data_IF_369576097576
#
_entry.id   IF_369576097576
#
_cell.length_a   1.000
_cell.length_b   1.000
_cell.length_c   1.000
_cell.angle_alpha   90.00
_cell.angle_beta   90.00
_cell.angle_gamma   90.00
#
_symmetry.space_group_name_H-M   'P 1'
#
loop_
_entity.id
_entity.type
_entity.pdbx_description
1 polymer ?
#
# COMPACT_ATOMS: atom_id res chain seq x y z
N UNK A 1 51.03 48.15 -9.38
CA UNK A 1 50.12 47.85 -9.99
C UNK A 1 49.62 46.20 -9.70
N UNK A 2 49.39 45.66 -8.58
CA UNK A 2 49.40 44.15 -8.06
C UNK A 2 47.84 43.88 -8.39
N UNK A 3 47.62 42.71 -9.29
CA UNK A 3 46.09 42.49 -9.01
C UNK A 3 46.19 41.31 -8.03
N UNK A 4 45.12 40.97 -7.20
CA UNK A 4 44.50 39.82 -6.35
C UNK A 4 43.51 39.31 -6.73
N UNK A 5 43.64 37.85 -6.93
CA UNK A 5 42.60 36.87 -7.06
C UNK A 5 41.38 36.66 -6.02
N UNK A 6 40.58 36.92 -6.17
CA UNK A 6 39.14 37.05 -5.75
C UNK A 6 39.50 35.55 -5.36
N UNK A 7 39.09 34.99 -4.36
CA UNK A 7 38.30 33.29 -4.25
C UNK A 7 37.30 33.27 -3.80
N UNK A 8 36.11 32.97 -4.68
CA UNK A 8 34.60 32.58 -4.74
C UNK A 8 35.03 31.36 -3.59
N UNK A 9 34.52 31.30 -2.37
CA UNK A 9 33.91 29.93 -2.08
C UNK A 9 32.36 30.00 -2.06
N UNK A 10 32.38 28.76 -3.26
CA UNK A 10 31.22 28.28 -3.33
C UNK A 10 30.84 27.73 -1.88
N UNK A 11 29.94 28.10 -1.08
CA UNK A 11 29.04 27.30 0.17
C UNK A 11 27.82 26.90 -0.47
N UNK A 12 28.42 25.18 -0.58
CA UNK A 12 27.64 24.16 -0.88
C UNK A 12 26.43 24.41 0.33
N UNK A 13 25.19 24.76 0.29
CA UNK A 13 24.54 24.61 1.34
C UNK A 13 23.81 23.17 0.85
N UNK A 14 24.20 22.26 1.69
CA UNK A 14 23.21 20.86 1.92
C UNK A 14 21.62 21.35 2.31
N UNK A 15 20.86 21.61 2.00
CA UNK A 15 19.69 21.39 2.19
C UNK A 15 19.62 19.95 2.52
N UNK A 16 18.95 19.11 4.03
CA UNK A 16 18.75 18.47 4.69
C UNK A 16 17.65 18.17 3.57
N UNK A 17 18.33 16.98 2.96
CA UNK A 17 16.57 15.66 2.43
C UNK A 17 16.08 15.86 3.39
N UNK A 18 14.93 16.19 3.77
CA UNK A 18 14.01 15.47 4.40
C UNK A 18 13.63 14.04 3.72
N UNK A 19 14.03 13.14 4.42
CA UNK A 19 13.70 11.83 4.15
C UNK A 19 12.21 11.61 4.39
N UNK A 20 11.47 12.08 3.80
CA UNK A 20 10.31 11.55 4.12
C UNK A 20 9.76 9.85 4.06
N UNK A 21 9.67 9.23 5.01
CA UNK A 21 9.51 7.76 5.03
C UNK A 21 8.19 7.39 4.22
N UNK A 22 8.57 6.74 3.17
CA UNK A 22 7.84 6.72 2.55
C UNK A 22 7.01 4.98 3.09
N UNK A 23 5.43 5.21 2.32
CA UNK A 23 4.67 4.22 2.68
C UNK A 23 4.81 3.14 1.98
N UNK A 24 4.45 1.67 1.89
CA UNK A 24 4.97 0.52 1.45
C UNK A 24 4.07 -0.36 1.67
N UNK A 25 3.10 -1.37 0.59
CA UNK A 25 2.37 -2.26 0.67
C UNK A 25 3.42 -3.28 1.25
N UNK A 26 2.37 -4.66 1.68
CA UNK A 26 3.59 -5.51 2.07
C UNK A 26 4.32 -6.35 0.94
N UNK A 27 4.54 -6.13 -0.39
CA UNK A 27 5.06 -6.66 -1.18
C UNK A 27 6.68 -5.71 -1.73
N UNK A 28 6.20 -4.53 -0.53
CA UNK A 28 7.42 -3.85 -0.43
C UNK A 28 7.09 -2.48 -2.03
N UNK A 29 6.24 -2.56 -2.61
CA UNK A 29 6.22 -1.25 -3.46
C UNK A 29 6.21 -0.35 -2.59
N UNK A 30 6.08 0.66 -3.36
CA UNK A 30 5.72 2.20 -2.48
C UNK A 30 4.18 2.48 -2.82
N UNK A 31 3.61 3.30 -1.74
CA UNK A 31 2.35 4.08 -1.91
C UNK A 31 2.87 5.29 -2.77
N UNK A 32 1.93 6.00 -3.78
CA UNK A 32 2.30 6.54 -4.79
C UNK A 32 1.32 8.13 -4.42
N UNK A 33 0.52 8.20 -3.64
CA UNK A 33 -0.44 8.96 -3.67
C UNK A 33 0.48 9.59 -2.70
N UNK A 34 -0.16 11.03 -2.45
CA UNK A 34 0.53 11.99 -1.32
C UNK A 34 -0.15 12.30 -0.26
N UNK A 35 -1.22 11.26 0.17
CA UNK A 35 -1.90 11.07 1.22
C UNK A 35 -1.78 10.15 2.34
N UNK A 36 -1.16 9.34 2.24
CA UNK A 36 -0.62 8.73 2.95
C UNK A 36 1.09 8.72 3.56
N UNK A 37 0.84 8.78 4.95
CA UNK A 37 1.90 9.20 6.12
C UNK A 37 1.59 8.42 7.24
N UNK A 38 2.76 8.34 8.02
CA UNK A 38 2.53 7.70 9.48
C UNK A 38 2.06 8.14 10.07
N UNK A 39 1.37 7.25 10.92
CA UNK A 39 0.38 7.87 12.29
C UNK A 39 1.35 8.71 12.93
N UNK A 40 2.26 8.87 13.29
CA UNK A 40 3.12 9.73 14.43
C UNK A 40 4.26 10.13 13.79
N UNK A 41 4.88 10.81 13.47
CA UNK A 41 6.19 11.12 13.68
C UNK A 41 7.16 11.18 15.03
N UNK A 42 6.56 10.56 16.07
CA UNK A 42 7.80 10.05 17.22
C UNK A 42 8.35 8.97 17.01
N UNK A 43 9.75 8.83 17.00
CA UNK A 43 10.71 7.97 16.58
C UNK A 43 10.76 7.26 18.01
N UNK A 44 10.61 5.92 18.12
CA UNK A 44 10.33 5.01 18.57
C UNK A 44 8.90 4.16 19.17
N UNK A 45 7.58 5.34 19.06
CA UNK A 45 6.69 4.54 18.68
C UNK A 45 6.31 3.71 17.47
N UNK A 46 5.81 2.71 17.89
CA UNK A 46 5.46 1.56 16.90
C UNK A 46 4.60 2.13 15.69
N UNK A 47 3.36 2.78 16.55
CA UNK A 47 2.98 3.76 15.43
C UNK A 47 3.61 4.48 13.99
N UNK A 48 4.72 5.08 14.20
CA UNK A 48 5.45 5.35 13.09
C UNK A 48 5.40 4.60 12.28
N UNK A 49 5.87 3.42 12.35
CA UNK A 49 5.73 2.56 11.12
C UNK A 49 4.47 2.11 10.79
N UNK A 50 3.47 2.64 10.88
CA UNK A 50 2.11 2.65 10.01
C UNK A 50 1.76 3.51 9.28
N UNK A 51 1.02 3.48 7.95
CA UNK A 51 0.68 4.43 7.43
C UNK A 51 -0.79 4.06 7.35
N UNK A 52 -1.12 5.65 7.33
CA UNK A 52 -2.47 5.94 6.70
C UNK A 52 -2.57 7.14 6.14
N UNK A 53 -4.09 7.50 4.88
CA UNK A 53 -4.11 8.14 4.15
C UNK A 53 -4.62 9.69 5.04
N UNK A 54 -3.85 10.00 5.86
CA UNK A 54 -4.31 11.04 6.68
C UNK A 54 -4.18 12.61 6.25
N UNK A 55 -3.48 12.64 5.16
CA UNK A 55 -2.86 13.93 4.83
C UNK A 55 -4.26 14.45 3.92
N UNK A 56 -5.50 13.53 3.34
CA UNK A 56 -6.33 13.94 2.51
C UNK A 56 -7.04 14.95 2.96
N UNK A 57 -7.50 16.12 2.16
CA UNK A 57 -7.81 17.59 2.23
C UNK A 57 -9.28 17.73 2.86
N UNK A 58 -10.29 16.50 2.88
CA UNK A 58 -11.50 15.78 3.58
C UNK A 58 -11.05 15.75 4.54
N UNK A 59 -11.86 16.21 6.02
CA UNK A 59 -11.14 15.91 7.37
C UNK A 59 -12.42 14.59 7.65
N UNK A 60 -11.73 13.80 8.56
CA UNK A 60 -12.51 12.78 9.25
C UNK A 60 -14.01 12.78 9.73
N UNK A 61 -14.75 12.42 8.88
CA UNK A 61 -16.45 12.77 9.26
C UNK A 61 -16.82 13.68 8.09
N UNK A 62 -15.88 14.16 7.59
CA UNK A 62 -16.67 15.05 6.21
C UNK A 62 -17.42 14.56 5.50
N UNK A 63 -18.13 15.43 4.56
CA UNK A 63 -18.92 15.18 3.94
C UNK A 63 -18.05 14.26 2.52
N UNK A 64 -19.12 13.36 2.40
CA UNK A 64 -18.44 12.46 0.70
C UNK A 64 -18.19 13.44 -0.19
N UNK A 65 -19.09 14.19 -0.58
CA UNK A 65 -19.13 14.82 -1.70
C UNK A 65 -17.94 15.70 -2.31
N UNK A 66 -16.93 15.80 -1.02
CA UNK A 66 -15.83 16.49 -0.69
C UNK A 66 -14.69 15.38 -1.22
N UNK A 67 -14.89 14.59 -1.58
CA UNK A 67 -13.77 13.24 -1.55
C UNK A 67 -13.82 12.56 -0.29
N UNK A 68 -12.98 11.15 -0.91
CA UNK A 68 -12.62 10.63 0.47
C UNK A 68 -12.13 11.40 1.68
N UNK A 69 -12.64 10.90 2.92
CA UNK A 69 -12.42 11.46 4.35
C UNK A 69 -11.23 11.01 4.52
N UNK A 70 -10.19 11.97 5.07
CA UNK A 70 -8.81 11.10 6.20
C UNK A 70 -8.88 10.51 7.07
N UNK A 71 -8.15 9.27 7.18
CA UNK A 71 -8.20 8.34 8.01
C UNK A 71 -7.89 9.26 9.23
N UNK A 72 -7.93 8.16 10.65
CA UNK A 72 -7.66 8.52 11.63
C UNK A 72 -6.84 7.43 12.20
N UNK A 73 -5.88 7.26 12.38
CA UNK A 73 -4.98 6.05 12.59
C UNK A 73 -5.44 5.76 14.24
N UNK A 74 -5.64 4.18 14.41
CA UNK A 74 -6.14 3.36 15.67
C UNK A 74 -4.62 3.23 16.56
N UNK A 75 -4.84 3.27 17.86
CA UNK A 75 -3.63 2.47 18.63
C UNK A 75 -3.29 0.88 18.10
N UNK A 76 -4.19 0.21 17.43
CA UNK A 76 -3.74 -1.23 17.17
C UNK A 76 -3.32 -1.38 15.93
N UNK A 77 -2.87 -0.24 15.36
CA UNK A 77 -2.48 0.03 13.62
C UNK A 77 -2.91 -0.23 12.45
N UNK A 78 -4.59 -0.22 12.86
CA UNK A 78 -5.56 0.18 11.64
C UNK A 78 -5.64 1.93 11.70
N UNK A 79 -6.33 1.76 10.69
CA UNK A 79 -6.72 3.07 9.77
C UNK A 79 -8.20 3.06 9.96
N UNK A 80 -8.81 4.03 10.46
CA UNK A 80 -10.21 4.12 10.40
C UNK A 80 -10.54 5.55 9.55
N UNK A 81 -11.31 4.81 8.71
CA UNK A 81 -11.73 6.24 7.90
C UNK A 81 -13.42 6.42 8.39
N UNK A 82 -14.17 7.38 8.34
CA UNK A 82 -15.34 8.50 8.72
C UNK A 82 -15.78 9.24 8.35
N UNK A 83 -17.01 8.79 7.69
CA UNK A 83 -17.39 10.34 6.55
C UNK A 83 -18.83 9.48 6.42
N UNK A 84 -19.65 11.19 6.32
CA UNK A 84 -21.21 11.35 6.16
C UNK A 84 -21.53 11.43 4.76
N UNK A 85 -22.82 10.91 4.71
CA UNK A 85 -23.52 11.46 3.01
C UNK A 85 -23.58 12.73 2.43
N UNK A 86 -24.21 13.47 3.66
CA UNK A 86 -24.78 14.64 3.99
C UNK A 86 -24.46 15.20 5.26
N UNK A 87 -24.94 16.46 5.32
CA UNK A 87 -24.61 17.20 6.82
C UNK A 87 -25.63 15.94 7.64
N UNK A 88 -26.84 15.90 7.63
CA UNK A 88 -27.47 15.53 8.10
C UNK A 88 -27.78 13.85 8.44
N UNK A 89 -27.20 13.01 7.61
CA UNK A 89 -26.50 11.44 7.80
C UNK A 89 -25.85 11.13 9.08
N UNK A 90 -26.03 9.87 9.44
CA UNK A 90 -25.29 9.33 10.33
C UNK A 90 -24.13 9.29 9.46
N UNK A 91 -22.40 9.21 10.74
CA UNK A 91 -21.54 8.66 10.21
C UNK A 91 -20.98 7.43 10.09
N UNK A 92 -20.47 7.10 9.00
CA UNK A 92 -20.30 6.09 8.08
C UNK A 92 -18.80 5.85 8.51
N UNK A 93 -18.11 4.34 8.69
CA UNK A 93 -16.89 4.05 9.34
C UNK A 93 -16.77 2.46 8.62
N UNK A 94 -15.20 2.61 8.50
CA UNK A 94 -14.79 1.76 7.73
C UNK A 94 -13.44 1.37 8.51
N UNK A 95 -12.32 0.68 8.55
CA UNK A 95 -11.15 0.42 8.60
C UNK A 95 -10.29 -0.37 7.93
N UNK A 96 -9.00 0.08 7.94
CA UNK A 96 -8.42 -0.47 7.38
C UNK A 96 -6.89 -1.52 7.46
N UNK A 97 -6.28 -2.08 6.67
CA UNK A 97 -4.93 -2.42 7.17
C UNK A 97 -3.97 -2.03 5.75
N UNK A 98 -3.65 -0.95 6.02
CA UNK A 98 -2.88 0.15 4.98
C UNK A 98 -1.23 0.18 4.77
N UNK A 99 -0.75 0.72 4.75
CA UNK A 99 0.91 0.78 4.38
C UNK A 99 1.66 0.89 5.59
N UNK A 100 2.66 0.15 4.95
CA UNK A 100 4.05 0.65 6.54
C UNK A 100 5.39 1.02 5.69
N UNK A 101 5.75 1.61 7.09
CA UNK A 101 6.82 3.09 6.44
C UNK A 101 8.06 1.63 6.06
N UNK A 102 8.31 0.32 6.85
CA UNK A 102 9.28 -0.42 6.58
C UNK A 102 8.55 -1.93 5.50
N UNK A 103 9.95 -1.41 4.16
CA UNK A 103 9.84 -2.60 3.18
C UNK A 103 9.59 -4.19 3.45
N UNK A 104 9.12 -4.88 3.23
CA UNK A 104 8.85 -6.36 3.50
C UNK A 104 7.93 -6.93 4.37
N UNK A 105 7.42 -5.98 5.22
CA UNK A 105 6.52 -5.83 6.65
C UNK A 105 7.33 -7.02 7.39
N UNK A 106 8.57 -6.59 7.42
CA UNK A 106 9.78 -7.71 8.45
C UNK A 106 9.19 -7.86 10.07
N UNK A 107 9.95 -8.59 10.20
CA UNK A 107 10.42 -8.58 12.36
C UNK A 107 8.86 -7.53 12.76
N UNK A 108 7.85 -7.47 12.74
CA UNK A 108 6.49 -7.15 13.36
C UNK A 108 6.79 -5.84 13.41
N UNK A 109 7.42 -4.92 12.38
CA UNK A 109 7.61 -3.46 12.44
C UNK A 109 6.43 -3.23 11.71
N UNK A 110 5.37 -4.12 10.80
CA UNK A 110 3.96 -3.80 10.37
C UNK A 110 2.94 -4.81 10.83
N UNK A 111 1.75 -4.32 10.86
CA UNK A 111 0.87 -4.84 11.50
C UNK A 111 0.36 -5.62 9.95
N UNK A 112 0.95 -7.26 10.07
CA UNK A 112 0.70 -7.86 9.01
C UNK A 112 -0.51 -9.20 8.96
N UNK A 113 -1.52 -8.66 9.57
CA UNK A 113 -2.95 -9.29 9.14
C UNK A 113 -2.84 -9.01 7.46
N UNK A 114 -4.12 -10.03 7.30
CA UNK A 114 -4.60 -10.02 6.04
C UNK A 114 -3.96 -10.18 4.60
N UNK A 115 -2.19 -11.11 4.61
CA UNK A 115 -1.41 -10.88 3.75
C UNK A 115 -2.11 -11.91 2.38
N UNK A 116 -2.74 -12.75 2.61
CA UNK A 116 -3.35 -14.01 2.08
C UNK A 116 -4.74 -13.24 1.02
N UNK A 117 -5.29 -12.00 1.63
CA UNK A 117 -6.22 -11.32 0.88
C UNK A 117 -5.24 -10.29 -0.26
N UNK A 118 -4.68 -9.77 -0.03
CA UNK A 118 -4.02 -8.77 -0.87
C UNK A 118 -2.11 -8.61 0.29
N UNK A 119 -1.47 -8.35 -0.99
CA UNK A 119 -0.19 -7.80 -0.63
C UNK A 119 0.03 -7.12 -1.22
N UNK A 120 -0.47 -6.38 -2.14
CA UNK A 120 0.00 -5.25 -3.25
C UNK A 120 -1.16 -3.86 -2.88
N UNK A 121 -2.27 -4.15 -2.09
CA UNK A 121 -3.34 -2.94 -1.68
C UNK A 121 -3.52 -2.90 -0.06
N UNK A 122 -4.73 -2.13 -0.07
CA UNK A 122 -5.22 -1.65 1.29
C UNK A 122 -5.86 -2.74 1.63
N UNK A 123 -6.28 -3.14 2.30
CA UNK A 123 -7.49 -4.44 3.07
C UNK A 123 -8.22 -3.65 3.78
N UNK A 124 -9.53 -3.90 3.78
CA UNK A 124 -10.44 -3.67 4.60
C UNK A 124 -10.63 -4.73 5.57
N UNK A 125 -10.82 -4.00 7.03
CA UNK A 125 -11.42 -5.21 8.46
C UNK A 125 -12.63 -4.78 8.31
N UNK A 126 -13.12 -5.74 8.76
CA UNK A 126 -14.69 -5.68 9.44
C UNK A 126 -14.47 -6.25 11.17
N UNK A 127 -14.38 -5.47 12.11
CA UNK A 127 -14.46 -6.11 13.59
C UNK A 127 -16.10 -6.92 13.64
N UNK A 128 -15.54 -8.31 14.77
CA UNK A 128 -16.38 -9.41 14.96
C UNK A 128 -17.71 -8.37 16.21
N UNK A 129 -17.17 -7.25 16.61
CA UNK A 129 -17.80 -6.81 17.52
C UNK A 129 -18.34 -5.11 17.61
N UNK A 130 -18.31 -5.00 16.41
CA UNK A 130 -18.73 -3.88 15.56
C UNK A 130 -17.87 -2.46 16.34
N UNK A 131 -16.96 -2.73 17.16
CA UNK A 131 -16.15 -1.67 17.92
C UNK A 131 -14.51 -1.58 17.02
N UNK A 132 -14.29 0.27 17.47
CA UNK A 132 -12.75 0.07 16.81
C UNK A 132 -11.83 -0.46 17.48
N UNK A 133 -12.18 -0.99 19.18
CA UNK A 133 -11.16 -1.64 19.62
C UNK A 133 -11.30 -3.26 19.74
N UNK A 134 -12.35 -4.04 18.58
CA UNK A 134 -12.12 -5.34 18.45
C UNK A 134 -10.60 -6.38 18.39
N UNK A 135 -10.57 -7.26 19.09
CA UNK A 135 -9.36 -8.08 19.15
C UNK A 135 -10.05 -8.98 18.16
N UNK A 136 -10.37 -9.28 17.43
CA UNK A 136 -11.10 -10.23 16.47
C UNK A 136 -11.41 -9.79 15.00
N UNK A 137 -10.93 -9.73 13.77
CA UNK A 137 -11.20 -9.19 12.43
C UNK A 137 -11.75 -10.11 11.72
N UNK A 138 -12.32 -9.74 10.40
CA UNK A 138 -12.20 -10.36 9.16
C UNK A 138 -11.62 -9.60 8.00
N UNK A 139 -10.99 -10.04 7.31
CA UNK A 139 -10.65 -9.82 6.50
C UNK A 139 -11.47 -9.28 5.07
N UNK A 140 -11.66 -8.15 4.62
CA UNK A 140 -12.74 -7.70 3.85
C UNK A 140 -14.07 -7.60 4.53
N UNK A 141 -15.42 -7.09 3.71
CA UNK A 141 -16.20 -6.47 4.15
C UNK A 141 -17.61 -7.26 5.19
N UNK A 142 -17.39 -8.75 5.10
CA UNK A 142 -18.05 -9.57 5.62
C UNK A 142 -17.48 -10.01 7.16
N UNK A 143 -18.78 -10.17 8.07
CA UNK A 143 -18.26 -10.63 8.98
C UNK A 143 -18.13 -12.10 9.66
N UNK A 144 -18.03 -12.66 8.25
CA UNK A 144 -18.58 -14.31 7.91
C UNK A 144 -17.33 -15.06 8.93
N UNK A 145 -16.21 -14.97 9.04
CA UNK A 145 -15.26 -14.88 9.92
C UNK A 145 -15.21 -15.36 10.93
N UNK A 146 -16.33 -14.27 11.19
CA UNK A 146 -16.83 -14.32 12.67
C UNK A 146 -17.43 -15.28 13.37
N UNK A 147 -17.99 -16.34 12.44
CA UNK A 147 -19.01 -17.25 12.86
C UNK A 147 -17.69 -18.76 13.16
N UNK A 148 -17.28 -18.88 14.36
CA UNK A 148 -16.69 -20.44 14.14
C UNK A 148 -14.91 -20.12 13.99
N UNK A 149 -14.35 -18.84 14.06
CA UNK A 149 -13.21 -18.60 14.51
C UNK A 149 -12.09 -18.85 13.07
N UNK A 150 -12.76 -19.03 11.97
CA UNK A 150 -12.14 -19.33 11.09
C UNK A 150 -12.39 -18.40 9.96
N UNK A 151 -10.47 -17.71 10.03
CA UNK A 151 -9.98 -16.77 9.05
C UNK A 151 -10.32 -15.23 9.82
N UNK A 152 -9.90 -15.84 10.92
CA UNK A 152 -10.02 -14.48 11.87
C UNK A 152 -8.44 -13.73 11.74
N UNK A 153 -8.45 -12.64 11.90
CA UNK A 153 -7.09 -12.05 12.41
C UNK A 153 -7.53 -11.44 13.88
N UNK A 154 -6.43 -11.86 14.63
CA UNK A 154 -6.33 -11.81 16.11
C UNK A 154 -5.69 -10.08 16.53
N UNK A 155 -6.15 -8.94 16.64
CA UNK A 155 -5.11 -7.79 17.20
C UNK A 155 -5.22 -7.35 18.61
N UNK A 156 -4.60 -7.12 19.15
CA UNK A 156 -4.53 -6.49 20.29
C UNK A 156 -5.09 -5.07 20.37
N UNK A 157 -5.26 -4.37 21.27
CA UNK A 157 -6.17 -2.81 21.20
C UNK A 157 -4.94 -2.01 20.97
N UNK A 158 -3.53 -2.46 21.42
CA UNK A 158 -2.17 -1.47 21.03
C UNK A 158 -1.12 -2.06 20.42
N UNK A 159 -0.73 -1.23 19.14
CA UNK A 159 0.25 -2.37 18.07
C UNK A 159 1.68 -1.93 18.96
N UNK A 160 2.09 -2.95 19.72
CA UNK A 160 3.34 -2.36 20.28
C UNK A 160 4.88 -3.05 19.40
N UNK A 161 4.69 -2.86 17.77
CA UNK A 161 5.36 -3.07 17.31
C UNK A 161 6.25 -4.90 17.29
N UNK A 162 7.51 -4.77 17.29
CA UNK A 162 8.11 -6.22 17.02
C UNK A 162 8.09 -7.02 18.79
N UNK A 163 6.76 -7.83 18.75
CA UNK A 163 6.75 -9.00 19.54
C UNK A 163 5.57 -9.20 18.66
N UNK A 164 5.44 -10.26 17.81
CA UNK A 164 4.33 -11.06 17.33
C UNK A 164 4.74 -12.56 17.32
N UNK A 165 4.69 -13.71 17.85
CA UNK A 165 4.87 -14.99 18.00
C UNK A 165 3.20 -15.66 17.61
N UNK A 166 2.96 -15.13 16.34
CA UNK A 166 1.79 -15.89 15.62
C UNK A 166 1.89 -17.52 16.00
N UNK A 167 0.87 -17.55 17.01
CA UNK A 167 0.71 -19.57 17.48
C UNK A 167 -0.22 -19.47 16.88
N UNK A 168 -0.62 -19.78 15.51
CA UNK A 168 -1.74 -20.58 14.55
C UNK A 168 -1.88 -22.02 15.24
N UNK A 169 -2.91 -22.09 16.41
CA UNK A 169 -3.25 -23.29 16.92
C UNK A 169 -4.16 -24.17 16.17
N UNK A 170 -3.79 -24.79 15.70
CA UNK A 170 -4.32 -26.24 14.84
C UNK A 170 -5.18 -27.04 15.62
N UNK A 171 -6.36 -26.63 16.75
CA UNK A 171 -6.58 -27.61 18.18
C UNK A 171 -7.33 -28.73 17.08
N UNK A 172 -6.71 -30.00 17.30
CA UNK A 172 -6.80 -31.34 16.98
C UNK A 172 -7.11 -32.10 18.67
N UNK A 173 -8.41 -32.39 18.63
CA UNK A 173 -8.97 -33.03 19.59
C UNK A 173 -8.91 -34.09 19.73
N UNK A 174 -8.23 -34.98 20.95
CA UNK A 174 -8.26 -36.47 21.28
C UNK A 174 -8.56 -36.76 22.62
N UNK A 175 -9.59 -36.84 23.17
CA UNK A 175 -10.31 -37.13 24.02
C UNK A 175 -9.92 -38.56 25.06
N UNK A 176 -9.26 -37.55 26.30
CA UNK A 176 -8.97 -39.07 27.18
C UNK A 176 -8.81 -38.56 28.51
N UNK A 177 -9.59 -39.58 29.62
CA UNK A 177 -9.99 -39.26 30.91
C UNK A 177 -8.86 -39.32 31.98
N UNK A 178 -8.71 -38.41 32.94
CA UNK A 178 -7.83 -38.78 34.22
C UNK A 178 -8.81 -38.52 35.60
N UNK A 179 -8.67 -39.33 36.17
CA UNK A 179 -9.77 -39.62 37.63
C UNK A 179 -8.38 -38.92 38.61
N UNK A 180 -9.13 -38.72 39.48
CA UNK A 180 -8.61 -37.91 41.25
C UNK A 180 -7.32 -38.37 41.84
N UNK A 181 -6.68 -37.25 42.45
CA UNK A 181 -5.83 -37.70 43.69
C UNK A 181 -4.19 -38.07 43.95
N UNK A 182 -3.95 -36.72 44.83
CA UNK A 182 -3.13 -37.27 45.84
C UNK A 182 -1.57 -37.52 46.06
N UNK A 183 -1.36 -36.30 46.88
CA UNK A 183 0.16 -36.22 47.68
C UNK A 183 1.23 -36.21 47.31
N UNK A 184 2.58 -35.77 47.72
CA UNK A 184 3.67 -35.21 48.34
C UNK A 184 4.76 -36.62 48.40
N UNK A 185 6.18 -36.35 47.62
CA UNK A 185 7.63 -36.22 48.75
C UNK A 185 8.34 -35.93 47.70
N UNK A 186 9.14 -35.21 48.82
CA UNK A 186 10.36 -34.35 48.23
C UNK A 186 11.35 -35.27 47.53
N UNK A 187 12.49 -34.44 47.12
CA UNK A 187 14.08 -35.31 46.50
C UNK A 187 14.36 -34.18 45.45
N UNK A 188 15.65 -33.30 45.58
CA UNK A 188 16.75 -32.90 44.58
C UNK A 188 17.44 -33.69 44.04
N UNK A 189 17.40 -33.84 42.68
CA UNK A 189 18.45 -34.12 41.81
C UNK A 189 18.92 -33.48 40.83
N UNK A 190 19.95 -33.16 40.42
CA UNK A 190 20.82 -32.68 39.19
C UNK A 190 20.32 -32.32 37.80
N UNK A 191 20.38 -30.74 37.43
CA UNK A 191 20.44 -30.11 36.51
C UNK A 191 21.61 -31.00 35.78
N UNK A 192 21.42 -31.42 34.64
CA UNK A 192 22.24 -31.70 32.80
C UNK A 192 21.91 -30.56 32.31
N UNK A 193 23.44 -29.97 31.98
CA UNK A 193 23.08 -28.62 30.98
C UNK A 193 23.67 -29.13 29.53
N UNK A 194 21.96 -29.05 28.90
CA UNK A 194 22.17 -29.25 27.26
C UNK A 194 22.83 -28.16 26.50
N UNK A 195 23.59 -27.95 25.68
CA UNK A 195 24.00 -26.63 24.88
C UNK A 195 22.63 -26.01 24.33
N UNK A 196 22.61 -24.52 24.23
CA UNK A 196 21.43 -24.36 23.54
C UNK A 196 22.05 -23.46 22.35
N UNK A 197 21.74 -24.43 21.39
CA UNK A 197 22.28 -23.79 19.97
C UNK A 197 21.31 -22.78 19.65
N UNK A 198 22.24 -21.36 19.22
CA UNK A 198 21.78 -20.01 19.04
C UNK A 198 22.21 -20.10 17.71
N UNK A 199 20.72 -19.95 16.42
CA UNK A 199 21.02 -19.75 15.27
C UNK A 199 21.33 -17.89 15.18
N UNK A 200 22.47 -17.14 15.27
CA UNK A 200 22.55 -15.98 14.43
C UNK A 200 22.32 -15.39 13.42
N UNK A 201 21.00 -15.03 13.04
CA UNK A 201 21.30 -13.97 11.62
C UNK A 201 22.45 -13.44 11.50
N UNK A 202 22.73 -13.56 10.60
CA UNK A 202 24.21 -12.47 10.26
C UNK A 202 23.69 -10.99 9.71
N UNK A 203 24.01 -9.93 10.59
CA UNK A 203 23.94 -8.79 10.16
C UNK A 203 25.68 -8.61 9.42
N UNK A 204 25.75 -8.10 8.34
CA UNK A 204 26.40 -7.27 7.67
C UNK A 204 26.81 -6.10 8.55
N UNK A 205 28.06 -6.38 8.91
CA UNK A 205 28.77 -5.31 9.61
C UNK A 205 29.12 -3.81 8.89
N UNK A 206 29.17 -2.85 9.65
CA UNK A 206 29.33 -1.68 9.79
C UNK A 206 30.36 -1.34 8.16
N UNK A 207 31.35 -1.76 8.28
CA UNK A 207 32.38 -1.98 7.63
C UNK A 207 31.85 -2.40 5.91
N UNK A 208 31.32 -3.46 5.87
CA UNK A 208 30.62 -3.83 4.64
C UNK A 208 29.78 -2.91 4.17
N UNK A 209 28.71 -2.41 4.75
CA UNK A 209 27.95 -1.74 4.31
C UNK A 209 28.81 -0.24 3.69
N UNK A 210 29.85 0.52 4.34
CA UNK A 210 30.41 1.37 3.86
C UNK A 210 31.12 1.42 2.79
N UNK A 211 32.12 -0.23 2.39
CA UNK A 211 32.13 -0.42 1.06
C UNK A 211 31.58 -0.58 0.08
N UNK A 212 30.39 -0.94 0.26
CA UNK A 212 29.32 -0.82 -1.24
C UNK A 212 29.24 0.32 -1.40
N UNK A 213 28.82 1.10 -0.88
CA UNK A 213 28.62 2.85 -1.64
C UNK A 213 29.87 3.42 -2.01
N UNK A 214 31.08 3.54 -1.49
CA UNK A 214 32.16 3.68 -2.14
C UNK A 214 32.61 3.11 -3.43
N UNK A 215 31.99 1.48 -3.48
CA UNK A 215 32.30 1.23 -4.61
C UNK A 215 31.66 1.07 -5.42
N UNK A 216 30.00 2.01 -5.30
CA UNK A 216 29.01 2.22 -6.02
C UNK A 216 29.69 3.25 -6.68
N UNK A 217 30.05 4.68 -6.12
CA UNK A 217 30.77 6.17 -6.36
C UNK A 217 31.45 5.53 -7.44
N UNK A 218 32.56 4.75 -7.42
CA UNK A 218 33.51 4.57 -8.13
C UNK A 218 32.93 3.73 -9.50
N UNK A 219 32.12 2.98 -9.26
CA UNK A 219 31.51 2.24 -10.56
C UNK A 219 30.89 3.34 -11.23
N UNK A 220 30.45 3.77 -10.87
CA UNK A 220 29.66 5.08 -11.76
C UNK A 220 30.21 5.84 -12.28
N UNK A 221 31.60 6.41 -11.44
CA UNK A 221 32.16 7.61 -12.66
C UNK A 221 32.94 6.74 -13.57
N UNK A 222 33.66 5.16 -13.05
CA UNK A 222 34.34 4.33 -14.59
C UNK A 222 33.21 4.38 -15.52
N UNK A 223 32.08 4.07 -15.39
CA UNK A 223 30.83 4.14 -16.65
C UNK A 223 30.65 5.17 -17.33
N UNK A 224 30.67 5.91 -16.71
CA UNK A 224 30.23 7.33 -17.05
C UNK A 224 31.56 7.95 -18.00
N UNK A 225 32.73 7.56 -17.51
CA UNK A 225 34.00 8.06 -18.16
C UNK A 225 33.96 7.00 -19.35
N UNK A 226 34.04 5.68 -19.07
CA UNK A 226 33.92 4.64 -20.58
C UNK A 226 33.08 5.41 -21.65
N UNK A 227 31.77 5.72 -21.30
CA UNK A 227 30.30 6.04 -22.37
C UNK A 227 30.94 7.56 -22.94
N UNK A 228 31.55 8.37 -22.27
CA UNK A 228 32.00 9.84 -22.82
C UNK A 228 33.02 9.31 -23.37
N UNK A 229 34.29 8.51 -23.53
CA UNK A 229 35.10 8.36 -24.54
C UNK A 229 34.81 7.74 -25.42
N UNK A 230 33.54 6.81 -25.39
CA UNK A 230 32.87 5.89 -26.35
C UNK A 230 32.02 7.29 -27.21
N UNK A 231 31.58 8.05 -26.60
CA UNK A 231 30.67 9.13 -27.02
C UNK A 231 31.82 9.96 -27.92
N UNK A 232 32.77 10.26 -27.77
CA UNK A 232 33.73 11.20 -28.30
C UNK A 232 34.16 11.02 -29.16
N UNK A 233 34.57 9.49 -29.17
CA UNK A 233 35.44 8.72 -30.71
C UNK A 233 34.33 8.67 -31.80
N UNK A 234 33.11 8.37 -31.58
CA UNK A 234 31.84 8.14 -32.51
C UNK A 234 31.97 9.45 -33.10
N UNK A 235 32.04 11.21 -32.79
CA UNK A 235 31.49 11.81 -33.33
C UNK A 235 32.94 12.71 -34.27
N UNK A 236 34.16 11.87 -33.83
CA UNK A 236 34.94 11.97 -35.08
C UNK A 236 35.10 11.22 -36.53
N UNK A 237 34.10 10.73 -36.46
CA UNK A 237 34.18 9.68 -37.47
C UNK A 237 32.57 9.74 -38.57
N UNK A 238 32.17 10.63 -38.48
CA UNK A 238 31.33 10.86 -39.47
C UNK A 238 31.57 12.81 -40.34
N UNK A 239 32.53 12.08 -41.22
CA UNK A 239 33.28 12.75 -42.11
C UNK A 239 33.68 12.43 -43.79
N UNK A 240 33.06 11.77 -43.91
CA UNK A 240 33.32 10.86 -45.60
C UNK A 240 31.69 10.40 -45.88
N UNK A 241 31.21 10.59 -46.91
CA UNK A 241 30.22 9.70 -48.30
C UNK A 241 28.95 10.66 -47.78
N UNK A 242 28.01 11.21 -48.54
CA UNK A 242 29.01 11.50 -49.85
C UNK A 242 27.39 12.15 -50.53
N UNK A 243 27.88 13.10 -51.27
CA UNK A 243 26.79 14.21 -52.12
C UNK A 243 26.59 13.54 -53.27
N UNK A 244 24.84 13.53 -53.37
CA UNK A 244 24.03 13.54 -54.36
C UNK A 244 22.92 13.93 -54.93
N UNK A 245 22.60 15.42 -54.87
CA UNK A 245 21.70 16.34 -54.79
C UNK A 245 21.40 16.44 -56.66
N UNK A 246 20.28 16.36 -57.04
CA UNK A 246 20.60 16.64 -58.55
C UNK A 246 18.91 16.48 -58.95
N UNK A 247 18.47 18.11 -58.62
CA UNK A 247 17.22 18.82 -59.43
C UNK A 247 15.84 18.24 -60.11
N UNK A 248 15.30 18.71 -59.65
CA UNK A 248 13.86 17.93 -60.49
C UNK A 248 12.62 19.21 -59.45
N UNK A 249 11.21 19.98 -60.37
CA UNK A 249 10.80 20.77 -58.97
C UNK A 249 9.28 20.43 -59.50
N UNK A 250 8.30 21.17 -58.86
CA UNK A 250 6.93 21.74 -58.62
C UNK A 250 5.93 21.05 -59.72
N UNK A 251 5.16 20.89 -59.49
CA UNK A 251 3.17 21.24 -60.09
C UNK A 251 2.47 20.46 -58.69
N UNK A 252 1.86 21.52 -58.25
CA UNK A 252 0.57 22.09 -58.40
C UNK A 252 -0.32 20.81 -58.33
N UNK A 253 -1.45 20.82 -57.79
CA UNK A 253 -2.55 21.97 -58.11
C UNK A 253 -3.84 21.56 -57.10
N UNK A 254 -4.51 22.50 -56.28
CA UNK A 254 -5.62 22.87 -55.48
C UNK A 254 -7.17 22.16 -55.82
N UNK A 255 -7.96 21.56 -55.12
CA UNK A 255 -9.30 21.38 -55.38
C UNK A 255 -10.08 21.55 -53.55
N UNK A 256 -10.69 21.96 -54.09
CA UNK A 256 -12.22 22.58 -53.27
C UNK A 256 -13.21 21.84 -53.24
N UNK A 257 -14.39 22.13 -52.35
CA UNK A 257 -15.71 21.97 -52.01
C UNK A 257 -16.39 21.13 -51.19
N UNK A 258 -17.57 20.65 -50.40
CA UNK A 258 -18.51 21.68 -50.26
C UNK A 258 -18.94 21.15 -49.00
N UNK A 259 -19.71 21.87 -48.09
CA UNK A 259 -20.88 22.16 -46.95
C UNK A 259 -22.12 21.91 -48.25
N UNK A 260 -23.37 21.14 -48.27
CA UNK A 260 -24.63 21.50 -47.89
C UNK A 260 -25.39 20.66 -48.03
N UNK A 261 -26.95 21.07 -47.12
CA UNK A 261 -27.88 20.57 -46.04
C UNK A 261 -28.75 19.11 -46.51
N UNK A 262 -29.63 18.64 -46.14
CA UNK A 262 -30.49 17.94 -46.10
C UNK A 262 -31.12 16.68 -45.44
N UNK A 263 -31.83 17.04 -44.67
CA UNK A 263 -33.10 15.58 -43.77
C UNK A 263 -33.77 15.72 -44.59
N UNK A 264 -34.07 13.94 -44.86
CA UNK A 264 -35.50 13.52 -44.41
C UNK A 264 -35.79 12.26 -43.25
N UNK A 265 -36.53 12.03 -42.56
CA UNK A 265 -37.23 11.27 -41.88
C UNK A 265 -36.91 9.57 -41.16
N UNK A 266 -37.42 8.85 -40.64
CA UNK A 266 -37.08 7.68 -39.91
C UNK A 266 -37.85 6.57 -40.11
N UNK A 267 -37.29 5.32 -41.28
CA UNK A 267 -38.21 4.21 -41.35
C UNK A 267 -38.49 3.40 -39.92
N UNK A 268 -39.50 3.10 -40.20
CA UNK A 268 -39.86 2.00 -39.05
C UNK A 268 -40.07 0.71 -39.67
N UNK A 269 -39.74 -0.49 -38.73
CA UNK A 269 -39.54 -1.92 -39.16
C UNK A 269 -40.55 -2.32 -38.17
N UNK A 270 -41.66 -2.49 -38.43
CA UNK A 270 -42.56 -3.88 -37.98
C UNK A 270 -42.25 -4.66 -37.66
N UNK A 271 -42.50 -5.86 -36.76
CA UNK A 271 -42.13 -7.34 -37.17
C UNK A 271 -42.68 -7.59 -35.98
N UNK A 272 -44.13 -8.55 -36.06
CA UNK A 272 -45.12 -8.84 -35.30
C UNK A 272 -44.52 -10.19 -34.59
N UNK A 273 -44.90 -10.50 -33.42
CA UNK A 273 -44.76 -11.87 -32.35
C UNK A 273 -45.60 -11.72 -31.40
N UNK A 274 -46.48 -12.24 -31.41
CA UNK A 274 -47.44 -13.30 -30.81
C UNK A 274 -47.13 -12.70 -29.04
N UNK A 275 -48.64 -12.30 -28.44
CA UNK A 275 -48.88 -12.11 -27.00
C UNK A 275 -49.38 -13.64 -27.24
N UNK A 276 -49.58 -14.56 -25.56
CA UNK A 276 -50.21 -14.01 -24.62
C UNK A 276 -49.54 -14.18 -23.28
N UNK A 277 -49.74 -13.33 -21.96
CA UNK A 277 -50.25 -13.99 -20.42
C UNK A 277 -50.47 -12.60 -19.47
N UNK A 278 -50.94 -11.88 -19.59
CA UNK A 278 -51.62 -10.92 -18.37
C UNK A 278 -51.36 -11.53 -16.79
N UNK A 279 -50.80 -11.11 -16.11
CA UNK A 279 -50.77 -11.25 -14.48
C UNK A 279 -50.88 -9.43 -13.61
N UNK A 280 -51.66 -8.98 -13.94
CA UNK A 280 -52.38 -8.07 -12.82
C UNK A 280 -51.53 -7.89 -11.51
N UNK A 281 -51.18 -6.46 -11.31
CA UNK A 281 -51.08 -5.97 -10.03
C UNK A 281 -52.28 -5.61 -9.32
N UNK A 282 -52.89 -6.31 -8.57
CA UNK A 282 -53.80 -5.72 -7.41
C UNK A 282 -53.04 -5.44 -6.34
N UNK A 283 -52.89 -3.88 -5.84
CA UNK A 283 -53.00 -3.19 -4.48
C UNK A 283 -54.05 -4.44 -3.62
N UNK A 284 -53.73 -4.65 -2.74
CA UNK A 284 -54.54 -4.56 -1.13
C UNK A 284 -54.21 -4.85 0.03
N UNK A 285 -54.20 -3.01 0.35
CA UNK A 285 -54.12 -3.07 2.30
C UNK A 285 -54.87 -4.31 2.87
N UNK A 286 -53.97 -4.35 4.49
CA UNK A 286 -54.55 -4.74 5.62
C UNK A 286 -54.26 -4.32 6.65
N UNK A 287 -55.05 -3.60 7.00
CA UNK A 287 -55.26 -3.03 8.77
C UNK A 287 -55.71 -4.19 9.24
N UNK A 288 -55.73 -4.60 10.78
CA UNK A 288 -56.31 -4.98 11.82
C UNK A 288 -56.78 -6.44 11.67
N UNK A 289 -56.20 -7.46 12.77
CA UNK A 289 -56.18 -7.69 13.78
C UNK A 289 -55.29 -8.68 14.66
#
# INVERSE_FOLDING_TARGET
MTRAPILFAIIWSALPVAVLSACRHPNGNLQTDAYHAPCTEVLGNPLNTMCCAIERPNPSEGIYANGFAADVCLPNGLCKQAWRRDENSTTNIQYYREECTVEGWKNGSCLSVCLSTSVSSNVLMTPCDDTANSTRWCCGETKDCCAGDIGIETLAQTFLGAIATSTSTISSSALSSSTSSSSASTSPLSETTAPNHSGGSASLSAGAIAGIVIGAVAGIALVGAAWFLIARRRRVADSSLDKHQTSGPSEMQTHYYAHEAGSPEPKVSELSGTNPTNHDKTSRTYELQ
#
